data_IF_640207862170
#
_entry.id   IF_640207862170
#
_cell.length_a   1.000
_cell.length_b   1.000
_cell.length_c   1.000
_cell.angle_alpha   90.00
_cell.angle_beta   90.00
_cell.angle_gamma   90.00
#
_symmetry.space_group_name_H-M   'P 1'
#
loop_
_entity.id
_entity.type
_entity.pdbx_description
1 polymer ?
#
# COMPACT_ATOMS: atom_id res chain seq x y z
N UNK A 1 26.12 -19.43 -49.11
CA UNK A 1 25.86 -17.67 -48.81
C UNK A 1 24.58 -17.94 -48.24
N UNK A 2 24.38 -17.78 -47.00
CA UNK A 2 23.40 -16.87 -45.89
C UNK A 2 22.15 -17.41 -46.37
N UNK A 3 21.10 -18.22 -44.78
CA UNK A 3 20.95 -17.48 -43.57
C UNK A 3 20.64 -18.34 -42.62
N UNK A 4 20.77 -18.24 -41.55
CA UNK A 4 20.40 -18.73 -40.21
C UNK A 4 18.92 -18.09 -39.65
N UNK A 5 18.12 -19.16 -39.75
CA UNK A 5 16.75 -18.71 -39.03
C UNK A 5 17.58 -18.62 -37.12
N UNK A 6 17.13 -17.35 -36.54
CA UNK A 6 17.40 -17.66 -35.47
C UNK A 6 15.95 -17.79 -34.53
N UNK A 7 16.23 -19.12 -33.80
CA UNK A 7 14.82 -18.81 -32.89
C UNK A 7 15.38 -17.38 -31.99
N UNK A 8 14.63 -16.55 -31.54
CA UNK A 8 14.49 -15.40 -30.56
C UNK A 8 14.59 -16.23 -29.10
N UNK A 9 16.03 -15.94 -28.42
CA UNK A 9 15.58 -16.19 -27.21
C UNK A 9 15.26 -15.73 -26.22
N UNK A 10 14.17 -16.33 -25.28
CA UNK A 10 13.63 -15.37 -24.12
C UNK A 10 14.20 -15.07 -23.23
N UNK A 11 14.25 -14.20 -22.96
CA UNK A 11 15.21 -13.47 -22.07
C UNK A 11 14.80 -14.08 -20.58
N UNK A 12 15.64 -14.55 -19.87
CA UNK A 12 14.95 -14.92 -18.43
C UNK A 12 15.19 -13.64 -17.38
N UNK A 13 14.10 -13.58 -17.32
CA UNK A 13 14.04 -12.59 -15.95
C UNK A 13 13.22 -11.70 -16.06
N UNK A 14 12.43 -10.97 -17.33
CA UNK A 14 11.15 -10.09 -16.91
C UNK A 14 10.46 -10.70 -16.58
N UNK A 15 10.47 -10.21 -14.95
CA UNK A 15 9.09 -9.86 -13.91
C UNK A 15 8.09 -8.70 -14.62
N UNK A 16 7.19 -9.44 -15.67
CA UNK A 16 5.71 -8.69 -16.38
C UNK A 16 5.19 -8.45 -15.15
N UNK A 17 4.47 -7.20 -14.59
CA UNK A 17 3.82 -7.07 -13.66
C UNK A 17 2.03 -7.75 -14.29
N UNK A 18 1.65 -8.61 -13.82
CA UNK A 18 0.56 -9.17 -13.98
C UNK A 18 -0.82 -7.79 -14.55
N UNK A 19 -1.42 -8.64 -15.47
CA UNK A 19 -2.57 -7.73 -15.14
C UNK A 19 -3.39 -7.20 -14.32
N UNK A 20 -4.12 -6.12 -14.03
CA UNK A 20 -5.01 -5.66 -12.91
C UNK A 20 -5.86 -6.63 -12.91
N UNK A 21 -6.35 -6.92 -11.83
CA UNK A 21 -7.73 -7.62 -11.74
C UNK A 21 -8.70 -6.61 -11.66
N UNK A 22 -10.19 -7.11 -12.38
CA UNK A 22 -11.18 -6.18 -12.60
C UNK A 22 -11.61 -6.14 -11.13
N UNK A 23 -11.63 -6.48 -10.07
CA UNK A 23 -12.00 -6.06 -8.38
C UNK A 23 -11.42 -5.25 -8.29
N UNK A 24 -10.08 -5.19 -8.30
CA UNK A 24 -9.12 -3.93 -7.91
C UNK A 24 -9.00 -2.73 -9.09
N UNK A 25 -9.39 -2.85 -10.28
CA UNK A 25 -9.61 -2.10 -10.93
C UNK A 25 -10.16 -0.19 -10.55
N UNK A 26 -10.85 -0.64 -9.61
CA UNK A 26 -11.35 0.97 -8.85
C UNK A 26 -10.66 1.49 -7.83
N UNK A 27 -9.80 0.80 -7.48
CA UNK A 27 -8.37 0.86 -6.46
C UNK A 27 -7.01 1.78 -7.08
N UNK A 28 -7.10 1.39 -8.18
CA UNK A 28 -6.04 1.42 -9.14
C UNK A 28 -5.10 2.69 -9.09
N UNK A 29 -5.59 3.69 -8.33
CA UNK A 29 -4.92 5.13 -8.34
C UNK A 29 -3.96 4.92 -7.04
N UNK A 30 -4.11 3.88 -6.02
CA UNK A 30 -3.15 3.71 -5.13
C UNK A 30 -2.34 2.58 -5.34
N UNK A 31 -2.17 2.32 -6.06
CA UNK A 31 -1.19 1.72 -6.55
C UNK A 31 0.46 2.49 -6.97
N UNK A 32 1.17 2.18 -6.49
CA UNK A 32 2.61 2.94 -6.37
C UNK A 32 3.07 3.04 -4.91
N UNK A 33 4.11 3.58 -4.93
CA UNK A 33 4.85 4.24 -3.97
C UNK A 33 4.92 5.79 -3.68
N UNK A 34 3.95 6.07 -1.91
CA UNK A 34 3.31 7.26 -1.41
C UNK A 34 4.89 7.71 -0.41
N UNK A 35 5.03 9.05 -0.63
CA UNK A 35 6.16 9.04 0.60
C UNK A 35 6.03 10.87 0.61
N UNK A 36 5.81 11.09 2.07
CA UNK A 36 4.91 12.34 2.64
C UNK A 36 6.46 12.31 4.41
N UNK A 37 4.64 13.28 5.34
CA UNK A 37 5.28 13.58 6.20
C UNK A 37 3.63 13.47 7.18
N UNK A 38 3.96 12.87 7.79
CA UNK A 38 3.26 13.16 8.96
C UNK A 38 2.56 13.72 10.50
N UNK A 39 1.72 13.73 11.19
CA UNK A 39 1.82 14.69 12.46
C UNK A 39 1.15 13.65 13.47
N UNK A 40 1.63 13.04 14.06
CA UNK A 40 1.36 12.17 15.32
C UNK A 40 0.75 12.93 16.67
N UNK A 41 -0.08 12.36 17.45
CA UNK A 41 -0.58 13.26 18.85
C UNK A 41 -1.40 12.65 19.49
N UNK A 42 -1.43 11.91 20.80
CA UNK A 42 -2.27 11.75 21.20
C UNK A 42 -2.35 11.91 22.59
N UNK A 43 -4.08 12.37 23.60
CA UNK A 43 -4.09 13.09 24.66
C UNK A 43 -2.66 12.82 25.53
N UNK A 44 -2.44 11.43 26.04
CA UNK A 44 -1.01 11.21 26.90
C UNK A 44 0.20 11.56 26.29
N UNK A 45 0.06 11.49 25.06
CA UNK A 45 1.80 11.98 24.05
C UNK A 45 1.34 13.07 23.30
N UNK A 46 2.64 14.00 23.63
CA UNK A 46 3.19 15.42 22.93
C UNK A 46 3.11 15.03 21.23
N UNK A 47 2.29 15.77 20.72
CA UNK A 47 2.73 15.86 19.35
C UNK A 47 4.28 15.92 18.29
N UNK A 48 4.35 14.79 17.41
CA UNK A 48 5.69 14.96 16.67
C UNK A 48 5.62 14.50 15.59
N UNK A 49 6.34 15.10 14.93
CA UNK A 49 6.33 15.06 13.49
C UNK A 49 6.77 13.69 12.84
N UNK A 50 6.89 12.94 11.84
CA UNK A 50 7.20 11.96 11.45
C UNK A 50 7.32 11.51 9.65
N UNK A 51 8.50 11.48 8.65
CA UNK A 51 8.18 10.75 7.44
C UNK A 51 7.67 9.10 7.24
N UNK A 52 7.14 9.44 6.08
CA UNK A 52 6.51 8.13 6.34
C UNK A 52 6.25 7.94 4.41
N UNK A 53 6.35 6.30 4.24
CA UNK A 53 6.07 5.61 2.94
C UNK A 53 5.19 4.40 3.08
N UNK A 54 4.38 4.55 1.76
CA UNK A 54 3.67 3.69 1.90
C UNK A 54 4.18 2.97 0.39
N UNK A 55 3.38 1.42 0.22
CA UNK A 55 4.07 1.01 -1.43
C UNK A 55 2.70 -0.16 -1.17
N UNK A 56 1.79 0.30 -2.44
CA UNK A 56 0.35 -0.59 -2.50
C UNK A 56 0.70 -0.97 -4.25
N UNK A 57 0.83 -2.77 -3.90
CA UNK A 57 1.17 -3.70 -5.35
C UNK A 57 0.29 -4.78 -5.37
N UNK A 58 0.13 -5.42 -6.46
CA UNK A 58 -0.68 -6.37 -6.69
C UNK A 58 0.04 -7.14 -7.16
N UNK A 59 -0.31 -8.88 -7.51
CA UNK A 59 0.18 -9.67 -7.70
C UNK A 59 -0.85 -10.40 -9.04
N UNK A 60 -1.99 -9.33 -9.49
CA UNK A 60 -2.72 -10.17 -9.95
C UNK A 60 -4.21 -10.78 -10.00
N UNK A 61 -4.45 -10.88 -8.65
CA UNK A 61 -5.56 -11.11 -7.72
C UNK A 61 -5.97 -10.36 -7.09
N UNK A 62 -7.40 -10.19 -6.91
CA UNK A 62 -8.36 -9.48 -6.20
C UNK A 62 -7.73 -9.30 -4.57
N UNK A 63 -6.61 -8.50 -4.32
CA UNK A 63 -6.31 -8.27 -3.61
C UNK A 63 -5.06 -7.38 -3.67
N UNK A 64 -5.24 -6.22 -2.52
CA UNK A 64 -3.71 -5.08 -2.73
C UNK A 64 -3.10 -5.37 -1.82
N UNK A 65 -1.70 -5.63 -1.89
CA UNK A 65 -0.59 -5.73 -1.10
C UNK A 65 -0.10 -4.52 -0.67
N UNK A 66 -0.13 -4.00 0.89
CA UNK A 66 -0.06 -2.74 1.61
C UNK A 66 1.48 -3.10 2.45
N UNK A 67 2.16 -2.21 2.55
CA UNK A 67 3.71 -1.76 3.31
C UNK A 67 3.53 -0.47 3.80
N UNK A 68 3.99 -0.44 4.97
CA UNK A 68 3.73 1.17 5.39
C UNK A 68 5.12 1.35 6.02
N UNK A 69 5.88 2.19 6.17
CA UNK A 69 7.21 2.16 7.60
C UNK A 69 7.10 3.89 7.79
N UNK A 70 7.33 4.07 8.65
CA UNK A 70 7.61 5.68 9.63
C UNK A 70 9.42 5.85 9.77
N UNK A 71 9.24 6.89 9.71
CA UNK A 71 11.23 7.54 10.09
C UNK A 71 11.19 8.94 11.01
N UNK A 72 12.16 8.77 11.90
CA UNK A 72 11.88 10.18 12.61
C UNK A 72 12.84 11.17 11.53
N UNK A 73 11.69 12.30 11.02
CA UNK A 73 12.42 13.87 10.16
C UNK A 73 13.91 13.73 10.14
N UNK A 74 14.69 13.84 11.58
CA UNK A 74 15.89 14.40 11.77
C UNK A 74 16.74 13.78 11.93
N UNK A 75 17.02 12.15 12.44
CA UNK A 75 17.75 11.50 12.21
C UNK A 75 17.26 10.36 11.47
N UNK A 76 16.30 9.69 10.65
CA UNK A 76 15.91 9.03 9.48
C UNK A 76 15.94 7.65 10.11
N UNK A 77 16.13 7.32 11.81
CA UNK A 77 16.11 6.33 12.59
C UNK A 77 14.21 5.32 11.76
N UNK A 78 14.42 4.77 11.45
CA UNK A 78 12.83 3.67 11.63
C UNK A 78 12.15 3.30 12.98
N UNK A 79 10.99 3.79 12.64
CA UNK A 79 10.03 4.12 14.08
C UNK A 79 8.86 2.87 13.45
N UNK A 80 7.72 3.02 13.43
CA UNK A 80 6.58 2.01 12.84
C UNK A 80 6.65 1.62 12.19
N UNK A 81 6.23 -0.01 11.35
CA UNK A 81 5.65 0.07 10.30
C UNK A 81 4.75 -1.12 10.20
N UNK A 82 4.11 -1.60 9.08
CA UNK A 82 3.55 -1.62 9.29
C UNK A 82 2.87 -2.72 7.73
N UNK A 83 1.97 -3.92 7.72
CA UNK A 83 1.85 -4.41 6.27
C UNK A 83 0.28 -5.22 6.74
N UNK A 84 0.03 -5.57 5.32
CA UNK A 84 -1.27 -6.16 4.84
C UNK A 84 -1.69 -6.46 3.54
N UNK A 85 -3.23 -6.29 3.44
CA UNK A 85 -4.07 -6.89 2.50
C UNK A 85 -5.13 -5.95 2.46
N UNK A 86 -5.70 -5.17 1.43
CA UNK A 86 -6.97 -4.89 1.18
C UNK A 86 -7.65 -5.65 -0.13
N UNK A 87 -8.61 -5.88 0.41
CA UNK A 87 -9.93 -7.01 -0.56
C UNK A 87 -11.17 -5.85 -0.71
N UNK A 88 -11.31 -5.74 -1.72
CA UNK A 88 -12.39 -5.21 -2.05
C UNK A 88 -13.49 -6.33 -2.48
N UNK A 89 -14.99 -6.08 -2.47
CA UNK A 89 -15.55 -7.12 -2.79
C UNK A 89 -16.59 -6.71 -3.13
N UNK A 90 -17.90 -7.41 -4.24
CA UNK A 90 -18.52 -6.99 -5.07
C UNK A 90 -19.67 -5.93 -4.59
N UNK A 91 -19.60 -5.90 -3.49
CA UNK A 91 -20.89 -4.94 -2.71
C UNK A 91 -20.62 -3.35 -2.10
N UNK A 92 -19.48 -3.61 -2.97
CA UNK A 92 -18.46 -1.95 -2.95
C UNK A 92 -17.36 -2.35 -1.43
N UNK A 93 -17.55 -2.85 -0.02
CA UNK A 93 -17.03 -2.77 0.83
C UNK A 93 -15.60 -3.33 0.21
N UNK A 94 -14.77 -3.02 1.50
CA UNK A 94 -13.52 -3.19 1.48
C UNK A 94 -12.95 -3.93 2.66
N UNK A 95 -12.28 -5.22 2.72
CA UNK A 95 -11.87 -5.32 4.14
C UNK A 95 -10.61 -5.53 4.24
N UNK A 96 -9.91 -4.75 5.03
CA UNK A 96 -8.55 -4.07 4.92
C UNK A 96 -7.70 -5.64 6.13
N UNK A 97 -6.84 -5.97 6.43
CA UNK A 97 -6.01 -6.68 7.05
C UNK A 97 -5.01 -6.19 7.31
N UNK A 98 -4.20 -5.70 8.69
CA UNK A 98 -2.98 -5.32 9.04
C UNK A 98 -2.48 -6.25 10.31
N UNK A 99 -1.12 -6.39 10.00
CA UNK A 99 -0.20 -6.43 11.70
C UNK A 99 1.06 -5.55 11.60
N UNK A 100 0.97 -4.87 12.72
CA UNK A 100 2.08 -3.85 12.66
C UNK A 100 3.20 -4.68 13.41
N UNK A 101 3.99 -3.47 13.71
CA UNK A 101 5.56 -3.94 14.55
C UNK A 101 5.30 -3.73 15.67
N UNK A 102 4.53 -2.93 16.31
CA UNK A 102 3.92 -3.18 17.40
C UNK A 102 3.28 -4.53 18.41
N UNK A 103 2.92 -5.44 17.54
CA UNK A 103 2.53 -6.70 17.90
C UNK A 103 0.99 -6.67 17.73
N UNK A 104 0.32 -5.67 17.13
CA UNK A 104 -1.18 -5.44 17.31
C UNK A 104 -1.26 -6.12 15.50
N UNK A 105 -2.85 -6.43 15.37
CA UNK A 105 -3.64 -7.04 14.29
C UNK A 105 -4.20 -6.29 14.07
N UNK A 106 -5.13 -5.64 12.98
CA UNK A 106 -6.48 -5.05 12.87
C UNK A 106 -7.15 -5.58 11.78
N UNK A 107 -8.46 -5.84 11.86
CA UNK A 107 -9.61 -6.34 10.64
C UNK A 107 -10.00 -4.93 10.78
N UNK A 108 -10.32 -4.32 9.41
CA UNK A 108 -10.85 -2.62 9.13
C UNK A 108 -12.18 -3.29 8.00
N UNK A 109 -13.77 -3.02 8.37
CA UNK A 109 -14.16 -3.06 7.02
C UNK A 109 -14.27 -1.42 6.46
N UNK A 110 -14.15 -1.18 5.59
CA UNK A 110 -13.89 0.32 4.52
C UNK A 110 -15.38 -0.18 3.59
N UNK A 111 -15.66 1.57 3.25
CA UNK A 111 -16.59 1.78 2.13
C UNK A 111 -15.79 2.89 0.89
N UNK A 112 -15.55 2.22 -0.04
CA UNK A 112 -15.38 3.20 -1.50
C UNK A 112 -16.37 3.86 -2.14
N UNK A 113 -16.45 5.26 -2.59
CA UNK A 113 -17.58 5.31 -3.09
C UNK A 113 -16.90 6.78 -4.22
N UNK A 114 -17.45 6.06 -5.73
CA UNK A 114 -16.42 6.98 -6.55
C UNK A 114 -17.16 8.43 -6.81
N UNK A 115 -18.12 8.66 -6.10
CA UNK A 115 -18.62 10.36 -6.09
C UNK A 115 -18.11 10.91 -5.46
N UNK A 116 -17.21 10.57 -3.80
CA UNK A 116 -16.47 11.52 -3.82
C UNK A 116 -14.80 11.01 -3.48
N UNK A 117 -14.06 12.31 -4.17
CA UNK A 117 -13.05 11.84 -4.50
C UNK A 117 -12.18 11.25 -2.85
N UNK A 118 -11.89 10.14 -2.73
CA UNK A 118 -11.63 10.13 -1.05
C UNK A 118 -10.38 10.45 -0.83
N UNK A 119 -10.99 11.75 -0.52
CA UNK A 119 -9.70 12.39 0.55
C UNK A 119 -9.76 11.21 1.40
N UNK A 120 -8.75 10.49 1.64
CA UNK A 120 -8.19 9.64 2.90
C UNK A 120 -7.54 10.74 3.31
N UNK A 121 -8.62 11.01 4.52
CA UNK A 121 -7.22 11.95 5.17
C UNK A 121 -6.21 11.41 5.70
N UNK A 122 -4.84 11.55 5.61
CA UNK A 122 -3.76 10.86 6.00
C UNK A 122 -3.50 11.84 7.04
N UNK A 123 -4.35 11.73 7.79
CA UNK A 123 -4.15 12.39 9.22
C UNK A 123 -3.73 10.86 10.01
N UNK A 124 -2.78 10.77 10.63
CA UNK A 124 -1.77 10.06 11.72
C UNK A 124 -2.66 9.16 12.46
N UNK A 125 -4.09 9.16 12.86
CA UNK A 125 -4.77 9.00 13.69
C UNK A 125 -4.96 7.20 13.93
N UNK A 126 -4.73 6.49 12.60
CA UNK A 126 -5.03 5.48 12.97
C UNK A 126 -3.65 4.16 12.61
N UNK A 127 -2.56 4.98 12.83
CA UNK A 127 -1.20 4.13 12.31
C UNK A 127 -0.12 4.35 13.49
N UNK A 128 -0.10 5.21 14.75
CA UNK A 128 0.80 5.02 15.20
C UNK A 128 -0.66 5.33 16.94
N UNK A 129 -0.46 3.94 17.03
CA UNK A 129 -0.50 3.54 18.53
C UNK A 129 0.55 2.75 18.89
#
# INVERSE_FOLDING_TARGET
>A
MNGTGGEAGAVPGQITTPPLHPAIAPLSYLLGTWRGEGEGGFPTINSFKYGEELSFSHSGKPVISYSQKTWKLASGEPMHAESGYWRPKPDGSIEVVIAQSTGLVEVQVLFFNVLTYCYVPFDANFSVM
#
